data_IF_374309731190
#
_entry.id   IF_374309731190
#
_cell.length_a   1.000
_cell.length_b   1.000
_cell.length_c   1.000
_cell.angle_alpha   90.00
_cell.angle_beta   90.00
_cell.angle_gamma   90.00
#
_symmetry.space_group_name_H-M   'P 1'
#
loop_
_entity.id
_entity.type
_entity.pdbx_description
1 polymer ?
#
# COMPACT_ATOMS: atom_id res chain seq x y z
N UNK A 1 19.93 -9.52 1.67
CA UNK A 1 18.20 -9.28 1.30
C UNK A 1 18.15 -7.83 1.91
N UNK A 2 17.21 -6.86 0.63
CA UNK A 2 16.23 -5.68 0.91
C UNK A 2 15.37 -6.21 2.49
N UNK A 3 15.61 -5.24 3.22
CA UNK A 3 14.45 -5.56 4.32
C UNK A 3 14.05 -3.85 4.72
N UNK A 4 12.74 -3.38 4.85
CA UNK A 4 12.53 -2.15 5.40
C UNK A 4 11.61 -2.09 6.49
N UNK A 5 11.37 -0.93 7.30
CA UNK A 5 10.47 -1.03 8.36
C UNK A 5 9.17 -0.43 8.01
N UNK A 6 8.03 -1.01 7.80
CA UNK A 6 6.82 -0.33 7.26
C UNK A 6 6.15 -0.04 8.49
N UNK A 7 5.64 0.92 8.81
CA UNK A 7 4.95 1.40 9.91
C UNK A 7 3.18 1.97 9.10
N UNK A 8 2.28 1.90 10.13
CA UNK A 8 1.05 2.41 10.10
C UNK A 8 0.78 3.09 10.94
N UNK A 9 0.28 4.16 10.01
CA UNK A 9 -0.47 5.55 11.47
C UNK A 9 -1.84 5.09 11.48
N UNK A 10 -2.81 5.09 12.72
CA UNK A 10 -3.84 4.72 13.02
C UNK A 10 -4.35 5.45 12.44
N UNK A 11 -4.29 6.99 11.67
CA UNK A 11 -5.39 7.80 11.31
C UNK A 11 -4.35 8.83 10.46
N UNK A 12 -4.93 9.14 9.24
CA UNK A 12 -4.38 10.39 7.90
C UNK A 12 -3.96 11.33 9.04
N UNK A 13 -2.81 12.05 8.23
CA UNK A 13 -2.59 13.04 9.30
C UNK A 13 -2.00 13.38 10.98
N UNK A 14 -1.97 11.84 10.97
CA UNK A 14 -2.11 11.67 12.57
C UNK A 14 -0.74 10.85 13.05
N UNK A 15 0.67 11.47 13.82
CA UNK A 15 1.80 10.61 14.18
C UNK A 15 1.73 10.30 15.70
N UNK A 16 1.55 9.59 16.20
CA UNK A 16 1.65 9.21 17.52
C UNK A 16 2.92 9.20 17.90
N UNK A 17 3.25 9.37 19.17
CA UNK A 17 5.40 9.56 19.46
C UNK A 17 5.76 8.21 18.88
N UNK A 18 5.19 6.86 19.33
CA UNK A 18 5.62 5.89 19.34
C UNK A 18 6.01 5.86 17.80
N UNK A 19 5.46 6.12 16.74
CA UNK A 19 5.60 5.79 15.24
C UNK A 19 6.60 7.02 14.59
N UNK A 20 7.27 7.93 15.62
CA UNK A 20 7.99 9.05 14.96
C UNK A 20 9.46 8.50 15.84
N UNK A 21 9.08 7.78 16.86
CA UNK A 21 10.58 7.40 17.79
C UNK A 21 10.67 6.35 17.09
N UNK A 22 9.99 4.98 16.48
CA UNK A 22 10.12 3.93 15.28
C UNK A 22 11.13 4.78 13.92
N UNK A 23 10.13 5.35 13.76
CA UNK A 23 10.89 6.14 12.26
C UNK A 23 12.15 6.84 12.03
N UNK A 24 12.61 7.43 13.41
CA UNK A 24 13.63 7.90 13.37
C UNK A 24 14.70 6.98 14.01
N UNK A 25 14.79 5.70 14.80
CA UNK A 25 15.31 5.07 15.24
C UNK A 25 15.52 4.34 14.34
N UNK A 26 14.80 3.57 12.77
CA UNK A 26 15.20 3.02 11.63
C UNK A 26 16.06 3.84 10.79
N UNK A 27 15.78 5.20 10.39
CA UNK A 27 16.42 6.10 9.71
C UNK A 27 17.66 6.07 10.14
N UNK A 28 18.16 6.52 11.73
CA UNK A 28 19.39 6.71 12.15
C UNK A 28 20.22 5.40 11.63
N UNK A 29 19.91 4.16 11.85
CA UNK A 29 20.34 3.25 12.02
C UNK A 29 20.60 2.20 10.60
N UNK A 30 20.06 3.09 9.53
CA UNK A 30 20.29 3.36 8.07
C UNK A 30 19.62 1.85 7.33
N UNK A 31 18.30 1.74 8.38
CA UNK A 31 16.84 0.97 7.82
C UNK A 31 15.84 1.69 6.78
N UNK A 32 15.87 1.06 5.57
CA UNK A 32 14.61 1.87 4.72
C UNK A 32 13.74 1.83 5.47
N UNK A 33 12.64 3.02 5.74
CA UNK A 33 11.34 3.23 5.76
C UNK A 33 10.58 3.29 5.15
N UNK A 34 9.11 2.65 5.17
CA UNK A 34 7.82 2.98 4.65
C UNK A 34 6.76 3.42 5.74
N UNK A 35 6.56 4.58 5.47
CA UNK A 35 5.40 4.80 6.59
C UNK A 35 3.62 5.31 5.59
N UNK A 36 3.18 4.92 5.78
CA UNK A 36 1.65 4.88 5.33
C UNK A 36 0.19 5.37 6.36
N UNK A 37 -0.64 4.99 5.89
CA UNK A 37 -2.03 5.48 6.79
C UNK A 37 -3.17 4.51 5.98
N UNK A 38 -4.17 4.46 6.68
CA UNK A 38 -5.10 3.72 5.73
C UNK A 38 -6.26 5.08 5.39
N UNK A 39 -6.15 5.30 4.93
CA UNK A 39 -7.50 6.82 4.07
C UNK A 39 -8.90 6.08 3.82
N UNK A 40 -9.74 6.20 5.06
CA UNK A 40 -10.59 5.79 4.56
C UNK A 40 -11.84 6.78 4.39
N UNK A 41 -11.99 6.84 2.87
CA UNK A 41 -13.08 8.35 2.82
C UNK A 41 -14.46 7.81 3.56
N UNK A 42 -15.29 8.51 3.41
CA UNK A 42 -16.26 9.19 4.40
C UNK A 42 -16.43 8.26 5.67
N UNK A 43 -15.21 8.08 6.01
CA UNK A 43 -14.81 7.81 7.96
C UNK A 43 -13.44 8.93 8.27
N UNK A 44 -12.42 7.98 7.73
CA UNK A 44 -10.80 8.60 8.17
C UNK A 44 -10.39 10.07 7.24
N UNK A 45 -11.27 10.16 6.02
CA UNK A 45 -10.97 10.99 5.02
C UNK A 45 -12.27 11.49 4.59
N UNK A 46 -11.79 12.63 3.71
CA UNK A 46 -12.78 13.21 3.09
C UNK A 46 -13.33 11.72 2.01
N UNK A 47 -14.68 12.25 1.55
CA UNK A 47 -15.73 10.93 0.86
C UNK A 47 -14.85 11.39 -0.62
N UNK A 48 -14.21 11.53 -1.35
CA UNK A 48 -13.37 12.55 -2.45
C UNK A 48 -11.97 11.65 -2.80
N UNK A 49 -12.41 10.65 -4.10
CA UNK A 49 -11.12 10.10 -3.91
C UNK A 49 -9.53 10.99 -3.83
N UNK A 50 -9.63 12.49 -4.55
CA UNK A 50 -8.80 13.29 -4.68
C UNK A 50 -8.06 13.81 -2.96
N UNK A 51 -9.42 14.14 -1.81
CA UNK A 51 -9.50 14.21 -0.81
C UNK A 51 -8.38 12.88 0.37
N UNK A 52 -9.09 11.82 -0.53
CA UNK A 52 -8.79 10.74 0.37
C UNK A 52 -7.01 10.64 -0.52
N UNK A 53 -6.28 11.08 -1.06
CA UNK A 53 -5.12 10.81 -2.26
C UNK A 53 -4.47 11.99 -1.07
N UNK A 54 -4.87 13.21 -1.14
CA UNK A 54 -4.38 14.37 -0.48
C UNK A 54 -3.95 14.02 1.02
N UNK A 55 -4.87 13.22 1.80
CA UNK A 55 -4.84 12.65 3.32
C UNK A 55 -3.12 11.35 3.32
N UNK A 56 -3.45 11.01 2.19
CA UNK A 56 -2.61 9.88 2.04
C UNK A 56 -0.86 10.12 1.71
N UNK A 57 -0.55 11.61 0.73
CA UNK A 57 0.49 12.66 0.20
C UNK A 57 0.79 13.09 1.56
N UNK A 58 -0.21 13.44 2.41
CA UNK A 58 0.36 14.40 3.75
C UNK A 58 1.20 13.93 4.84
N UNK A 59 0.47 12.13 4.46
CA UNK A 59 1.09 11.58 5.69
C UNK A 59 2.21 10.92 5.26
N UNK A 60 2.59 10.39 3.95
CA UNK A 60 3.71 9.89 3.34
C UNK A 60 4.98 11.32 3.75
N UNK A 61 4.86 12.21 2.76
CA UNK A 61 5.64 13.67 2.83
C UNK A 61 5.93 13.98 4.35
N UNK A 62 5.10 13.67 5.12
CA UNK A 62 5.66 13.83 6.54
C UNK A 62 6.69 12.98 6.86
N UNK A 63 6.29 11.88 6.49
CA UNK A 63 7.44 10.54 7.23
C UNK A 63 8.55 10.78 6.40
N UNK A 64 8.56 11.19 4.79
CA UNK A 64 9.78 11.40 3.97
C UNK A 64 10.82 12.63 4.76
N UNK A 65 9.95 13.36 4.70
CA UNK A 65 10.50 15.07 5.53
C UNK A 65 10.60 14.87 7.01
N UNK A 66 10.30 14.13 8.03
CA UNK A 66 11.31 13.52 9.28
C UNK A 66 12.15 12.46 8.84
N UNK A 67 12.10 11.82 8.29
CA UNK A 67 13.04 10.81 7.77
C UNK A 67 14.19 11.51 7.31
N UNK A 68 13.90 12.16 6.14
CA UNK A 68 15.36 13.26 5.28
C UNK A 68 16.01 14.53 6.40
N UNK A 69 15.16 15.00 7.73
CA UNK A 69 15.89 15.78 8.90
C UNK A 69 16.50 15.03 10.02
N UNK A 70 16.32 13.58 9.93
CA UNK A 70 16.77 13.05 11.00
C UNK A 70 17.91 12.27 10.41
N UNK A 71 18.30 12.08 8.50
CA UNK A 71 19.20 11.54 8.30
C UNK A 71 19.05 12.04 6.83
N UNK A 72 19.97 12.57 5.86
CA UNK A 72 20.36 13.14 4.81
C UNK A 72 20.61 11.98 3.83
N UNK A 73 19.25 11.98 2.96
CA UNK A 73 19.71 10.98 2.11
C UNK A 73 19.12 9.52 2.43
N UNK A 74 18.03 9.15 3.66
CA UNK A 74 17.57 7.99 3.68
C UNK A 74 16.32 7.90 3.20
N UNK A 75 16.44 6.66 2.34
CA UNK A 75 15.66 5.82 1.71
C UNK A 75 14.31 6.00 2.60
N UNK A 76 13.39 6.83 1.91
CA UNK A 76 11.45 6.76 2.81
C UNK A 76 10.96 6.63 1.48
N UNK A 77 9.53 5.62 1.76
CA UNK A 77 8.65 5.74 0.87
C UNK A 77 6.98 6.21 1.55
N UNK A 78 6.65 6.48 0.58
CA UNK A 78 4.76 6.30 0.39
C UNK A 78 4.49 5.21 0.77
N UNK A 79 3.75 4.51 1.66
CA UNK A 79 2.94 3.67 1.78
C UNK A 79 1.49 3.58 2.72
N UNK A 80 0.94 4.51 2.00
CA UNK A 80 -0.65 4.93 2.10
C UNK A 80 -1.47 4.59 1.90
N UNK A 81 -2.56 3.39 2.00
CA UNK A 81 -4.04 3.00 1.23
C UNK A 81 -5.06 4.02 1.16
N UNK A 82 -5.59 3.98 0.16
CA UNK A 82 -6.81 4.31 0.15
C UNK A 82 -8.28 3.43 0.07
N UNK A 83 -9.24 3.50 0.81
CA UNK A 83 -10.32 2.64 1.06
C UNK A 83 -11.23 3.31 0.87
N UNK A 84 -12.85 3.10 0.83
CA UNK A 84 -14.05 3.71 0.94
C UNK A 84 -14.79 2.80 1.62
N UNK A 85 -15.70 3.63 2.38
CA UNK A 85 -16.71 2.92 3.42
C UNK A 85 -18.10 3.25 2.05
N UNK A 86 -18.54 2.21 2.65
CA UNK A 86 -19.76 1.95 1.96
C UNK A 86 -20.81 2.26 2.80
N UNK A 87 -21.51 3.05 2.51
CA UNK A 87 -22.89 4.10 3.05
C UNK A 87 -23.84 3.16 3.62
N UNK A 88 -24.52 2.40 3.12
CA UNK A 88 -25.13 1.56 3.46
C UNK A 88 -24.79 0.16 4.74
N UNK A 89 -23.84 -0.26 4.22
CA UNK A 89 -23.70 -1.20 5.14
C UNK A 89 -22.83 -0.58 6.19
N UNK A 90 -21.65 -0.04 6.32
CA UNK A 90 -20.25 0.66 7.10
C UNK A 90 -18.94 -0.13 6.50
N UNK A 91 -19.15 -1.19 5.72
CA UNK A 91 -18.35 -2.30 5.52
C UNK A 91 -17.31 -1.10 4.75
N UNK A 92 -15.99 -1.50 4.81
CA UNK A 92 -15.12 -1.40 3.91
C UNK A 92 -15.28 -1.53 2.74
N UNK A 93 -15.02 -0.69 1.60
CA UNK A 93 -15.85 -0.96 0.14
C UNK A 93 -15.22 -1.99 -0.57
N UNK A 94 -15.95 -1.80 -1.69
CA UNK A 94 -15.38 -2.68 -2.98
C UNK A 94 -13.97 -2.93 -3.46
N UNK A 95 -13.42 -3.51 -3.88
CA UNK A 95 -12.16 -3.99 -4.62
C UNK A 95 -11.97 -3.63 -5.64
N UNK A 96 -12.66 -2.87 -6.54
CA UNK A 96 -12.84 -2.30 -7.28
C UNK A 96 -12.86 -0.80 -6.99
N UNK A 97 -13.03 0.15 -6.55
CA UNK A 97 -12.30 1.17 -5.71
C UNK A 97 -11.23 1.76 -4.95
N UNK A 98 -11.33 0.10 -4.29
CA UNK A 98 -9.57 0.06 -3.94
C UNK A 98 -8.49 0.39 -4.91
N UNK A 99 -9.11 -0.85 -5.89
CA UNK A 99 -8.06 -0.76 -6.90
C UNK A 99 -7.91 0.36 -7.69
N UNK A 100 -8.24 1.21 -7.83
CA UNK A 100 -8.84 2.51 -8.56
C UNK A 100 -8.11 3.56 -7.82
N UNK A 101 -8.21 3.31 -6.31
CA UNK A 101 -7.53 4.22 -5.84
C UNK A 101 -5.89 4.16 -5.67
N UNK A 102 -5.56 2.66 -5.28
CA UNK A 102 -4.26 2.83 -5.15
C UNK A 102 -3.36 2.79 -7.26
N UNK A 103 -4.27 2.51 -7.90
CA UNK A 103 -3.68 3.08 -9.69
C UNK A 103 -3.59 4.66 -9.14
N UNK A 104 -4.06 5.63 -8.93
CA UNK A 104 -4.59 6.65 -9.00
C UNK A 104 -3.37 7.86 -7.68
N UNK A 105 -2.99 6.68 -6.62
CA UNK A 105 -1.85 6.85 -5.60
C UNK A 105 -0.50 6.95 -6.11
N UNK A 106 -0.19 5.40 -6.71
CA UNK A 106 0.75 5.50 -7.56
C UNK A 106 0.99 5.89 -8.71
N UNK A 107 0.43 6.97 -9.28
CA UNK A 107 0.39 7.97 -10.83
C UNK A 107 1.10 8.96 -9.97
N UNK A 108 0.21 9.53 -8.70
CA UNK A 108 0.82 10.96 -8.20
C UNK A 108 2.11 10.75 -7.82
N UNK A 109 2.21 9.42 -6.74
CA UNK A 109 3.40 9.83 -6.26
C UNK A 109 4.56 9.42 -7.28
N UNK A 110 4.81 8.31 -8.04
CA UNK A 110 5.24 8.43 -9.71
C UNK A 110 5.74 9.79 -10.01
N UNK A 111 4.78 10.95 -9.95
CA UNK A 111 4.62 12.05 -10.65
C UNK A 111 5.51 13.29 -9.79
N UNK A 112 5.61 12.43 -8.69
CA UNK A 112 6.04 13.48 -7.96
C UNK A 112 7.75 12.97 -6.94
N UNK A 113 8.07 12.06 -7.89
CA UNK A 113 8.94 11.34 -8.21
C UNK A 113 10.04 10.66 -6.81
N UNK A 114 8.66 9.79 -5.74
CA UNK A 114 9.71 9.06 -4.85
C UNK A 114 8.65 7.42 -4.73
N UNK A 115 9.23 6.81 -3.91
CA UNK A 115 8.93 5.21 -4.21
C UNK A 115 7.78 5.12 -3.49
N UNK A 116 6.87 3.83 -4.09
CA UNK A 116 5.66 3.62 -3.22
C UNK A 116 5.91 2.78 -3.11
N UNK A 117 4.63 1.88 -2.21
CA UNK A 117 4.50 0.35 -1.80
C UNK A 117 3.29 0.36 -2.47
N UNK A 118 2.98 -0.65 -3.35
CA UNK A 118 1.59 -1.17 -3.85
C UNK A 118 1.04 -2.42 -3.62
N UNK A 119 -0.21 -2.63 -3.48
CA UNK A 119 -0.33 -3.64 -2.61
C UNK A 119 -1.24 -4.79 -4.06
N UNK A 120 -0.20 -5.94 -3.88
CA UNK A 120 0.17 -7.04 -4.60
C UNK A 120 -0.67 -8.02 -4.09
N UNK A 121 -1.77 -8.51 -4.82
CA UNK A 121 -2.05 -10.19 -3.69
C UNK A 121 -3.15 -10.11 -2.99
N UNK A 122 -3.73 -8.75 -2.06
CA UNK A 122 -4.01 -8.86 -1.37
C UNK A 122 -4.95 -7.83 -0.80
N UNK A 123 -6.00 -7.21 0.25
CA UNK A 123 -6.84 -6.34 0.29
C UNK A 123 -8.08 -6.92 -0.16
N UNK A 124 -8.10 -7.30 -1.11
CA UNK A 124 -9.62 -8.34 -1.55
C UNK A 124 -10.60 -8.34 -0.79
N UNK A 125 -12.53 -8.62 -0.71
CA UNK A 125 -12.60 -8.89 0.34
C UNK A 125 -13.44 -10.21 -0.35
N UNK A 126 -12.88 -11.47 -0.61
CA UNK A 126 -13.28 -12.57 -0.85
C UNK A 126 -12.37 -13.21 0.70
N UNK A 127 -13.14 -13.96 1.49
CA UNK A 127 -13.21 -14.08 2.73
C UNK A 127 -12.12 -15.61 2.64
N UNK A 128 -12.46 -16.10 1.37
CA UNK A 128 -11.70 -17.46 1.25
C UNK A 128 -11.42 -17.51 -0.23
N UNK A 129 -10.42 -18.31 -0.51
CA UNK A 129 -9.32 -18.71 -1.47
C UNK A 129 -10.29 -19.35 -2.54
N UNK A 130 -10.69 -18.67 -3.20
CA UNK A 130 -11.92 -19.34 -3.90
C UNK A 130 -12.05 -18.57 -5.76
N UNK A 131 -13.02 -18.51 -6.40
CA UNK A 131 -12.95 -17.53 -7.72
C UNK A 131 -12.75 -16.53 -7.73
N UNK A 132 -13.80 -15.72 -6.40
CA UNK A 132 -13.49 -14.43 -6.33
C UNK A 132 -12.22 -13.85 -6.08
N UNK A 133 -11.21 -15.08 -4.98
CA UNK A 133 -9.78 -14.43 -4.09
C UNK A 133 -9.11 -14.33 -5.12
N UNK A 134 -9.16 -15.54 -6.45
CA UNK A 134 -7.99 -15.58 -7.73
C UNK A 134 -8.72 -14.18 -8.35
N UNK A 135 -9.68 -13.77 -8.77
CA UNK A 135 -10.23 -12.35 -9.77
C UNK A 135 -9.13 -11.40 -8.82
N UNK A 136 -9.31 -11.25 -8.03
CA UNK A 136 -8.69 -10.11 -6.81
C UNK A 136 -7.27 -9.87 -6.76
N UNK A 137 -7.02 -11.31 -6.26
CA UNK A 137 -5.58 -11.37 -6.47
C UNK A 137 -4.66 -11.23 -7.91
N UNK A 138 -5.43 -11.37 -8.91
CA UNK A 138 -4.91 -11.54 -10.14
C UNK A 138 -4.65 -9.65 -10.52
N UNK A 139 -5.87 -8.83 -10.47
CA UNK A 139 -6.61 -7.94 -10.87
C UNK A 139 -5.08 -6.93 -10.06
N UNK A 140 -5.17 -7.42 -8.85
CA UNK A 140 -4.26 -6.48 -7.97
C UNK A 140 -2.90 -6.19 -8.75
N UNK A 141 -2.02 -7.78 -9.01
CA UNK A 141 -1.00 -8.14 -9.60
C UNK A 141 -0.76 -7.28 -10.79
N UNK A 142 -2.03 -7.62 -11.69
CA UNK A 142 -2.07 -6.48 -13.21
C UNK A 142 -1.68 -5.15 -12.82
N UNK A 143 -1.77 -4.65 -11.41
CA UNK A 143 -2.12 -3.05 -11.54
C UNK A 143 -0.81 -2.93 -10.96
N UNK A 144 0.12 -3.60 -10.69
CA UNK A 144 1.49 -3.46 -10.65
C UNK A 144 2.40 -3.30 -11.28
N UNK A 145 2.10 -4.10 -12.31
CA UNK A 145 2.45 -4.03 -13.74
C UNK A 145 2.35 -2.81 -14.53
N UNK A 146 1.27 -1.68 -14.14
CA UNK A 146 1.34 -1.23 -15.07
C UNK A 146 1.84 0.54 -14.03
N UNK A 147 1.83 0.25 -12.83
CA UNK A 147 2.65 1.57 -11.91
C UNK A 147 3.75 1.26 -10.78
N UNK A 148 4.08 0.01 -10.94
CA UNK A 148 5.48 -0.66 -11.02
C UNK A 148 5.88 0.06 -9.46
N UNK A 149 5.46 -0.21 -8.31
CA UNK A 149 5.85 0.10 -7.29
C UNK A 149 7.01 -0.33 -6.98
N UNK A 150 7.76 0.36 -5.97
CA UNK A 150 8.99 -0.51 -5.30
C UNK A 150 9.05 -1.81 -4.84
N UNK A 151 7.91 -2.05 -4.28
CA UNK A 151 7.48 -2.92 -3.28
C UNK A 151 5.93 -3.34 -3.23
N UNK A 152 5.85 -4.30 -2.87
CA UNK A 152 4.50 -4.49 -2.70
C UNK A 152 4.43 -5.74 -1.35
N UNK A 153 3.09 -5.43 -0.60
CA UNK A 153 2.51 -6.11 0.48
C UNK A 153 1.49 -7.13 0.28
N UNK A 154 1.00 -7.39 1.21
CA UNK A 154 -0.41 -8.32 1.18
C UNK A 154 -0.25 -9.48 0.92
N UNK A 155 0.82 -10.44 0.45
CA UNK A 155 0.65 -11.64 -0.26
C UNK A 155 0.44 -12.34 0.75
N UNK A 156 -0.51 -13.46 0.12
CA UNK A 156 -1.54 -14.45 0.80
C UNK A 156 -2.40 -13.88 1.95
N UNK A 157 -2.67 -12.70 1.88
CA UNK A 157 -3.86 -12.05 2.75
C UNK A 157 -5.17 -12.13 1.83
N UNK A 158 -6.36 -12.50 2.92
CA UNK A 158 -7.75 -12.10 2.41
C UNK A 158 -8.18 -11.51 3.30
N UNK A 159 -9.85 -10.98 2.99
CA UNK A 159 -10.68 -10.49 3.96
C UNK A 159 -9.76 -9.71 4.53
N UNK A 160 -9.66 -8.00 3.48
CA UNK A 160 -9.06 -7.04 3.54
C UNK A 160 -7.73 -7.33 4.74
N UNK A 161 -6.88 -8.25 4.58
CA UNK A 161 -6.01 -8.41 5.65
C UNK A 161 -6.43 -9.33 6.98
N UNK A 162 -7.65 -9.53 7.05
CA UNK A 162 -7.64 -9.83 8.32
C UNK A 162 -7.68 -11.52 8.13
N UNK A 163 -7.31 -12.73 7.33
CA UNK A 163 -7.28 -13.65 7.53
C UNK A 163 -5.94 -13.85 6.27
N UNK A 164 -5.20 -14.66 6.80
CA UNK A 164 -4.13 -15.42 5.57
C UNK A 164 -4.50 -16.62 5.30
N UNK A 165 -4.30 -17.08 3.84
CA UNK A 165 -3.99 -18.22 3.37
C UNK A 165 -2.50 -18.65 2.71
N UNK A 166 -2.50 -19.82 2.87
CA UNK A 166 -1.09 -19.85 2.39
C UNK A 166 -1.23 -20.73 0.76
N UNK A 167 -2.38 -21.14 0.27
CA UNK A 167 -2.84 -21.29 -0.80
C UNK A 167 -2.98 -19.84 -1.80
N UNK A 168 -3.24 -18.94 -0.89
CA UNK A 168 -3.02 -17.88 -1.53
C UNK A 168 -1.96 -17.32 -1.76
N UNK A 169 -0.99 -17.27 -0.74
CA UNK A 169 0.33 -16.92 -0.93
C UNK A 169 1.19 -17.44 -1.86
N UNK A 170 0.74 -18.68 -1.98
CA UNK A 170 1.57 -19.72 -3.10
C UNK A 170 0.73 -18.73 -4.59
N UNK A 171 -0.34 -18.92 -4.55
CA UNK A 171 -1.08 -18.27 -5.93
C UNK A 171 -0.10 -16.46 -6.22
N UNK A 172 -0.15 -15.88 -5.35
CA UNK A 172 0.29 -14.50 -5.49
C UNK A 172 1.68 -14.39 -5.64
N UNK A 173 2.68 -15.65 -5.23
CA UNK A 173 4.15 -15.56 -5.62
C UNK A 173 4.06 -15.94 -6.90
N UNK A 174 3.75 -16.88 -7.54
CA UNK A 174 3.35 -17.70 -8.60
C UNK A 174 2.97 -16.21 -9.82
N UNK A 175 1.75 -15.28 -9.31
CA UNK A 175 1.52 -14.06 -10.37
C UNK A 175 2.72 -13.30 -10.11
N UNK A 176 3.26 -12.71 -8.84
CA UNK A 176 4.27 -12.10 -8.87
C UNK A 176 5.91 -12.60 -9.85
N UNK A 177 5.89 -13.88 -10.04
CA UNK A 177 7.00 -14.30 -11.11
C UNK A 177 6.36 -14.15 -12.45
N UNK A 178 4.84 -14.31 -12.99
CA UNK A 178 4.69 -14.01 -14.21
C UNK A 178 4.77 -12.60 -14.45
N UNK A 179 4.39 -11.82 -13.27
CA UNK A 179 4.48 -9.97 -13.65
C UNK A 179 6.11 -10.00 -13.83
N UNK A 180 7.23 -9.98 -12.90
CA UNK A 180 8.64 -10.27 -13.45
C UNK A 180 8.80 -10.40 -14.87
N UNK A 181 8.45 -11.64 -15.38
CA UNK A 181 8.54 -11.80 -16.84
C UNK A 181 8.12 -10.86 -18.04
N UNK A 182 6.95 -10.62 -17.38
CA UNK A 182 6.55 -9.89 -18.65
C UNK A 182 7.21 -7.92 -18.37
N UNK A 183 7.66 -7.72 -17.40
CA UNK A 183 8.91 -6.75 -17.22
C UNK A 183 9.89 -7.06 -17.71
N UNK A 184 10.68 -8.14 -18.08
CA UNK A 184 11.67 -8.31 -18.38
C UNK A 184 11.45 -8.48 -20.09
N UNK A 185 10.13 -8.62 -20.70
CA UNK A 185 9.54 -8.56 -22.02
C UNK A 185 9.97 -9.81 -23.06
N UNK A 186 9.37 -9.73 -24.22
CA UNK A 186 9.78 -11.00 -24.92
C UNK A 186 10.94 -10.84 -25.23
N UNK A 187 12.24 -11.44 -24.73
CA UNK A 187 13.72 -11.91 -25.63
C UNK A 187 13.53 -12.69 -26.91
#
# INVERSE_FOLDING_TARGET
>A
KPYFLHLVTPLPVQFGRIHIDQVLAAVRAGVPVGVGTLAIGGASAPITLAGCLTHCLMTDFTAIVLGQLAREGSFCMGCSDVFFMESATGAIGSFTQMSMADMAAAQVRRSLGFPSLGAAGGGGVARRFNQDAVWEISASTMNMFYHRPATCDYLGSLDQGLTFSETALLFSDDQAGMLRKMWEGMT
#
